data_IF_486029968763
#
_entry.id   IF_486029968763
#
_cell.length_a   1.000
_cell.length_b   1.000
_cell.length_c   1.000
_cell.angle_alpha   90.00
_cell.angle_beta   90.00
_cell.angle_gamma   90.00
#
_symmetry.space_group_name_H-M   'P 1'
#
loop_
_entity.id
_entity.type
_entity.pdbx_description
1 polymer ?
#
# COMPACT_ATOMS: atom_id res chain seq x y z
N UNK A 1 3.77 42.05 2.42
CA UNK A 1 3.47 41.11 1.58
C UNK A 1 4.81 40.65 0.89
N UNK A 2 4.85 39.29 0.72
CA UNK A 2 5.94 38.40 -0.11
C UNK A 2 5.89 38.35 -1.21
N UNK A 3 6.13 38.46 -2.25
CA UNK A 3 5.97 38.47 -3.86
C UNK A 3 5.78 37.34 -3.71
N UNK A 4 4.71 36.21 -4.62
CA UNK A 4 4.48 35.38 -4.97
C UNK A 4 5.18 35.06 -6.21
N UNK A 5 6.51 33.59 -5.94
CA UNK A 5 7.34 33.93 -7.22
C UNK A 5 6.90 33.07 -8.19
N UNK A 6 7.39 33.12 -9.96
CA UNK A 6 7.30 31.89 -11.18
C UNK A 6 6.86 30.73 -10.16
N UNK A 7 8.27 30.52 -9.28
CA UNK A 7 8.18 28.89 -9.16
C UNK A 7 6.55 28.09 -8.10
N UNK A 8 5.96 28.89 -7.49
CA UNK A 8 5.13 28.67 -6.69
C UNK A 8 3.86 28.82 -7.84
N UNK A 9 4.11 29.40 -8.69
CA UNK A 9 2.79 28.82 -10.11
C UNK A 9 3.47 28.08 -10.91
N UNK A 10 4.38 27.40 -10.51
CA UNK A 10 4.91 25.87 -11.16
C UNK A 10 4.27 24.93 -10.23
N UNK A 11 4.31 25.01 -8.99
CA UNK A 11 3.59 23.69 -8.37
C UNK A 11 2.43 23.68 -7.84
N UNK A 12 1.94 24.91 -8.47
CA UNK A 12 0.36 25.25 -8.57
C UNK A 12 -0.62 24.28 -9.11
N UNK A 13 0.00 23.64 -10.63
CA UNK A 13 -0.52 23.02 -11.09
C UNK A 13 0.02 21.63 -11.25
N UNK A 14 0.42 21.08 -10.35
CA UNK A 14 0.60 19.78 -10.05
C UNK A 14 -0.51 18.66 -9.54
N UNK A 15 -1.20 17.78 -10.08
CA UNK A 15 -1.66 16.87 -9.75
C UNK A 15 -1.15 15.84 -9.18
N UNK A 16 -1.89 15.94 -7.33
CA UNK A 16 -1.11 15.54 -6.34
C UNK A 16 -2.00 14.35 -5.77
N UNK A 17 -1.25 12.81 -6.18
CA UNK A 17 -1.90 11.92 -6.10
C UNK A 17 -1.49 11.45 -4.77
N UNK A 18 -2.04 11.22 -3.29
CA UNK A 18 -1.33 11.10 -1.99
C UNK A 18 -2.35 9.45 -1.54
N UNK A 19 -1.34 8.53 -1.80
CA UNK A 19 -1.88 6.82 -1.28
C UNK A 19 -0.82 6.86 -0.12
N UNK A 20 -2.27 6.19 0.51
CA UNK A 20 -1.23 5.79 2.38
C UNK A 20 -2.31 4.82 2.47
N UNK A 21 -1.45 3.39 3.01
CA UNK A 21 -2.11 2.16 3.45
C UNK A 21 -2.49 2.32 4.78
N UNK A 22 -3.62 2.49 5.31
CA UNK A 22 -4.51 2.18 6.54
C UNK A 22 -4.29 0.88 7.04
N UNK A 23 -5.17 0.02 6.63
CA UNK A 23 -4.67 -1.39 7.08
C UNK A 23 -4.42 -2.43 6.20
N UNK A 24 -4.33 -4.14 6.11
CA UNK A 24 -4.61 -5.22 5.53
C UNK A 24 -4.81 -6.02 6.27
N UNK A 25 -5.93 -7.28 5.25
CA UNK A 25 -6.54 -8.32 6.66
C UNK A 25 -5.87 -9.45 5.20
N UNK A 26 -5.43 -10.59 6.12
CA UNK A 26 -4.88 -11.82 5.81
C UNK A 26 -5.98 -12.56 5.67
N UNK A 27 -6.37 -13.83 5.11
CA UNK A 27 -7.55 -14.59 5.48
C UNK A 27 -6.67 -15.94 5.13
N UNK A 28 -6.25 -16.82 5.95
CA UNK A 28 -5.45 -18.14 5.25
C UNK A 28 -4.58 -18.24 4.78
N UNK A 29 -3.48 -17.15 5.06
CA UNK A 29 -2.36 -16.78 4.37
C UNK A 29 -0.70 -17.26 5.67
N UNK A 30 -0.10 -18.43 5.25
CA UNK A 30 1.14 -18.89 6.41
C UNK A 30 0.26 -19.29 7.38
N UNK A 31 0.39 -19.00 8.74
CA UNK A 31 -0.51 -19.63 10.05
C UNK A 31 -1.29 -18.94 10.06
N UNK A 32 -1.90 -17.57 9.56
CA UNK A 32 -3.24 -16.51 10.04
C UNK A 32 -4.31 -17.59 9.36
N UNK A 33 -5.37 -18.03 10.37
CA UNK A 33 -6.56 -17.99 9.94
C UNK A 33 -7.20 -16.57 9.40
N UNK A 34 -7.61 -15.71 10.19
CA UNK A 34 -7.11 -14.15 10.24
C UNK A 34 -6.38 -13.37 10.59
N UNK A 35 -6.34 -12.22 10.27
CA UNK A 35 -5.51 -11.23 10.90
C UNK A 35 -5.80 -10.19 10.33
N UNK A 36 -6.52 -8.63 10.57
CA UNK A 36 -6.46 -7.57 10.72
C UNK A 36 -5.46 -6.77 11.11
N UNK A 37 -4.46 -5.83 10.50
CA UNK A 37 -3.39 -5.04 10.70
C UNK A 37 -3.57 -3.52 10.46
N UNK A 38 -3.77 -2.99 11.36
CA UNK A 38 -3.75 -1.27 11.07
C UNK A 38 -2.50 -0.49 11.03
N UNK A 39 -1.82 -0.22 10.04
CA UNK A 39 -0.51 0.81 9.92
C UNK A 39 -0.63 2.02 10.36
N UNK A 40 0.32 2.62 11.02
CA UNK A 40 0.67 4.11 11.71
C UNK A 40 0.45 4.69 10.17
N UNK A 41 -0.43 5.60 10.39
CA UNK A 41 -0.97 6.80 9.02
C UNK A 41 0.11 7.82 8.88
N UNK A 42 0.46 8.04 8.06
CA UNK A 42 1.64 8.88 7.30
C UNK A 42 0.96 10.21 7.34
N UNK A 43 1.28 10.91 8.27
CA UNK A 43 1.67 11.88 9.17
C UNK A 43 2.35 13.26 8.27
N UNK A 44 2.21 14.20 7.93
CA UNK A 44 2.92 15.55 7.78
C UNK A 44 3.54 16.09 8.49
N UNK A 45 2.94 15.73 9.94
CA UNK A 45 3.31 16.77 10.29
C UNK A 45 5.39 16.70 11.05
N UNK A 46 5.56 17.42 10.65
CA UNK A 46 7.21 17.38 10.84
C UNK A 46 7.30 16.94 12.20
N UNK A 47 8.72 16.27 12.76
CA UNK A 47 8.65 15.38 13.94
C UNK A 47 9.37 16.85 14.65
N UNK A 48 9.45 17.50 15.50
CA UNK A 48 9.48 19.16 16.15
C UNK A 48 11.40 18.60 16.83
N UNK A 49 12.54 18.95 16.07
CA UNK A 49 13.71 18.96 16.23
C UNK A 49 13.89 19.98 16.91
N UNK A 50 14.58 20.37 17.94
CA UNK A 50 14.48 19.63 19.15
C UNK A 50 14.46 19.92 20.85
N UNK A 51 14.16 19.34 21.70
CA UNK A 51 14.36 19.10 23.22
C UNK A 51 13.28 19.59 23.90
N UNK A 52 11.88 19.39 23.48
CA UNK A 52 10.73 19.84 25.01
C UNK A 52 9.76 17.87 24.46
N UNK A 53 10.58 16.98 25.16
CA UNK A 53 9.42 16.07 25.15
C UNK A 53 8.42 16.06 26.62
N UNK A 54 7.31 16.43 25.80
CA UNK A 54 5.80 16.36 27.00
C UNK A 54 5.41 15.22 26.43
N UNK A 55 5.40 14.49 27.66
CA UNK A 55 4.82 12.72 27.28
C UNK A 55 3.26 13.13 26.92
N UNK A 56 2.29 14.05 27.46
CA UNK A 56 1.33 14.26 27.01
C UNK A 56 0.54 14.30 25.55
N UNK A 57 2.00 14.83 24.38
CA UNK A 57 1.75 14.85 23.07
C UNK A 57 1.56 13.26 22.51
N UNK A 58 0.64 12.70 22.14
CA UNK A 58 0.39 11.75 20.95
C UNK A 58 1.50 12.13 19.67
N UNK A 59 2.81 11.39 19.65
CA UNK A 59 3.44 11.01 18.31
C UNK A 59 3.09 10.52 17.55
N UNK A 60 3.03 10.88 16.32
CA UNK A 60 2.10 10.30 15.13
C UNK A 60 3.76 10.33 14.26
N UNK A 61 4.18 8.82 14.70
CA UNK A 61 5.22 8.49 13.54
C UNK A 61 4.81 7.76 13.10
N UNK A 62 5.06 7.75 11.73
CA UNK A 62 4.69 7.04 10.40
C UNK A 62 5.80 5.66 10.20
N UNK A 63 6.24 4.95 11.01
CA UNK A 63 6.55 3.85 11.68
C UNK A 63 6.12 2.64 12.20
N UNK A 64 5.54 1.85 11.40
CA UNK A 64 4.95 0.52 11.80
C UNK A 64 6.29 -0.76 12.14
N UNK A 65 6.12 -1.21 13.34
CA UNK A 65 7.18 -2.07 13.94
C UNK A 65 6.69 -2.98 14.71
N UNK A 66 6.72 -4.45 13.53
CA UNK A 66 6.26 -5.81 14.12
C UNK A 66 7.29 -6.62 14.85
N UNK A 67 6.83 -6.61 16.31
CA UNK A 67 7.57 -7.66 17.30
C UNK A 67 7.14 -8.67 17.53
N UNK A 68 7.94 -9.41 17.70
CA UNK A 68 7.26 -11.13 17.86
C UNK A 68 8.76 -12.09 17.85
N UNK A 69 8.31 -13.47 18.23
CA UNK A 69 9.05 -14.24 18.21
C UNK A 69 9.35 -14.31 16.98
N UNK A 70 10.61 -15.58 16.86
CA UNK A 70 10.59 -16.55 15.63
C UNK A 70 9.51 -17.04 14.91
N UNK A 71 9.25 -17.19 13.97
CA UNK A 71 8.12 -17.94 13.39
C UNK A 71 6.58 -16.80 13.56
N UNK A 72 7.11 -16.10 14.39
CA UNK A 72 5.65 -15.63 14.76
C UNK A 72 4.38 -14.89 13.86
N UNK A 73 5.39 -15.12 12.49
CA UNK A 73 4.57 -14.43 10.86
C UNK A 73 4.96 -13.29 10.45
N UNK A 74 5.87 -12.35 10.97
CA UNK A 74 6.44 -11.13 11.01
C UNK A 74 6.57 -11.17 9.35
N UNK A 75 7.20 -12.15 8.62
CA UNK A 75 7.70 -12.49 7.29
C UNK A 75 6.45 -12.40 6.85
N UNK A 76 5.64 -13.19 7.01
CA UNK A 76 4.48 -13.39 6.29
C UNK A 76 3.18 -12.33 6.08
N UNK A 77 3.41 -11.57 6.88
CA UNK A 77 2.97 -10.14 7.13
C UNK A 77 3.46 -9.21 5.95
N UNK A 78 4.81 -9.08 5.76
CA UNK A 78 5.27 -8.10 5.34
C UNK A 78 5.38 -8.85 4.00
N UNK A 79 5.32 -9.71 3.34
CA UNK A 79 5.54 -10.84 1.90
C UNK A 79 4.15 -10.75 1.64
N UNK A 80 2.75 -10.45 2.68
CA UNK A 80 1.74 -10.27 1.85
C UNK A 80 1.49 -9.00 1.53
N UNK A 81 1.76 -7.88 1.96
CA UNK A 81 1.56 -6.78 1.80
C UNK A 81 2.83 -6.40 0.15
N UNK A 82 3.47 -7.38 0.32
CA UNK A 82 4.70 -6.62 -0.42
C UNK A 82 3.79 -7.39 -1.78
N UNK A 83 2.97 -8.52 -1.78
CA UNK A 83 2.77 -9.57 -2.84
C UNK A 83 1.36 -8.65 -3.12
N UNK A 84 0.66 -7.90 -2.45
CA UNK A 84 -0.63 -6.81 -2.35
C UNK A 84 -0.54 -5.55 -3.65
N UNK A 85 0.66 -4.84 -2.71
CA UNK A 85 1.45 -3.74 -3.50
C UNK A 85 2.07 -3.97 -4.81
N UNK A 86 2.51 -5.12 -5.44
CA UNK A 86 2.93 -5.76 -6.40
C UNK A 86 2.16 -5.64 -7.63
N UNK A 87 0.90 -5.58 -7.42
CA UNK A 87 -0.04 -5.96 -8.57
C UNK A 87 -1.02 -4.45 -8.58
N UNK A 88 -0.71 -3.53 -8.00
CA UNK A 88 -0.41 -1.93 -7.53
C UNK A 88 0.86 -1.41 -8.75
N UNK A 89 1.56 -1.77 -8.33
CA UNK A 89 3.08 -1.63 -8.94
C UNK A 89 3.08 -1.46 -10.24
N UNK A 90 2.76 -3.01 -10.78
CA UNK A 90 2.83 -3.96 -12.00
C UNK A 90 1.75 -2.77 -12.62
N UNK A 91 0.37 -2.43 -12.18
CA UNK A 91 -0.60 -1.89 -13.13
C UNK A 91 -0.17 0.10 -13.13
N UNK A 92 0.54 0.40 -12.24
CA UNK A 92 1.24 1.89 -12.52
C UNK A 92 1.78 1.49 -13.93
N UNK A 93 3.09 0.78 -14.31
CA UNK A 93 3.51 0.22 -15.54
C UNK A 93 3.04 0.12 -16.75
N UNK A 94 1.72 -0.94 -16.14
CA UNK A 94 0.93 -0.69 -17.74
C UNK A 94 -0.33 -1.31 -17.12
N UNK A 95 -1.27 -0.70 -17.37
CA UNK A 95 -2.85 -1.12 -17.24
C UNK A 95 -3.20 -2.21 -16.79
N UNK A 96 -2.89 -3.68 -17.52
CA UNK A 96 -3.10 -5.04 -16.91
C UNK A 96 -2.28 -5.62 -16.48
N UNK A 97 -1.23 -5.15 -15.99
CA UNK A 97 0.34 -5.58 -15.15
C UNK A 97 -0.59 -6.27 -14.23
N UNK A 98 0.33 -7.52 -13.96
CA UNK A 98 -0.06 -8.90 -13.35
C UNK A 98 1.23 -8.18 -12.19
N UNK A 99 1.27 -8.33 -10.92
CA UNK A 99 2.09 -8.55 -9.97
C UNK A 99 2.27 -10.24 -9.21
N UNK A 100 2.83 -10.18 -8.57
CA UNK A 100 3.27 -11.81 -7.84
C UNK A 100 2.08 -12.05 -7.07
N UNK A 101 1.20 -13.45 -7.74
CA UNK A 101 0.54 -13.73 -7.17
C UNK A 101 0.86 -14.61 -5.37
N UNK A 102 -0.32 -14.81 -4.70
CA UNK A 102 0.05 -15.35 -3.78
C UNK A 102 0.04 -17.07 -4.03
N UNK A 103 1.61 -17.29 -3.05
CA UNK A 103 2.05 -18.73 -2.81
C UNK A 103 0.93 -19.60 -3.04
N UNK A 104 1.13 -20.75 -3.76
CA UNK A 104 0.44 -21.96 -3.13
C UNK A 104 0.72 -22.46 -1.85
N UNK A 105 2.07 -22.35 -1.67
CA UNK A 105 2.87 -22.59 -0.20
C UNK A 105 2.38 -21.90 0.55
N UNK A 106 1.95 -20.91 0.34
CA UNK A 106 1.54 -19.70 1.47
C UNK A 106 -0.16 -19.61 2.25
N UNK A 107 -0.37 -20.76 1.17
CA UNK A 107 -1.86 -21.23 1.50
C UNK A 107 -2.05 -22.24 2.81
N UNK A 108 -2.66 -21.84 3.88
CA UNK A 108 -2.88 -22.70 5.22
C UNK A 108 -3.37 -23.39 5.29
N UNK A 109 -2.75 -24.44 5.63
CA UNK A 109 -3.12 -26.22 5.17
C UNK A 109 -4.81 -26.48 6.41
N UNK A 110 -5.05 -27.54 5.41
CA UNK A 110 -6.98 -27.52 5.95
C UNK A 110 -7.53 -26.20 5.18
N UNK A 111 -7.27 -25.18 4.43
CA UNK A 111 -8.24 -24.73 3.19
C UNK A 111 -7.81 -24.31 2.01
N UNK A 112 -8.72 -24.09 1.30
CA UNK A 112 -8.99 -24.00 -0.28
C UNK A 112 -8.15 -23.11 -0.94
N UNK A 113 -8.22 -21.78 -0.02
CA UNK A 113 -8.01 -20.60 -0.35
C UNK A 113 -7.04 -19.76 0.03
N UNK A 114 -6.52 -18.54 0.37
CA UNK A 114 -5.89 -17.53 0.79
C UNK A 114 -6.35 -16.03 0.03
N UNK A 115 -6.45 -15.27 0.74
CA UNK A 115 -6.82 -13.83 0.66
C UNK A 115 -5.93 -12.66 1.20
N UNK A 116 -5.63 -11.81 0.34
CA UNK A 116 -5.51 -10.30 1.15
C UNK A 116 -5.89 -9.23 0.44
N UNK A 117 -6.17 -8.81 2.02
CA UNK A 117 -7.10 -7.18 1.62
C UNK A 117 -6.39 -6.35 2.04
N UNK A 118 -6.32 -4.93 1.16
CA UNK A 118 -5.33 -3.85 1.30
C UNK A 118 -6.03 -2.97 1.24
N UNK A 119 -6.26 -1.48 2.14
CA UNK A 119 -7.12 -0.40 2.31
C UNK A 119 -6.10 0.44 2.48
N UNK A 120 -6.60 1.58 1.55
CA UNK A 120 -5.84 2.64 1.10
C UNK A 120 -6.68 3.83 1.65
N UNK A 121 -6.26 4.99 2.19
CA UNK A 121 -6.58 6.49 1.93
C UNK A 121 -5.89 7.12 0.55
N UNK A 122 -6.62 7.32 -0.44
CA UNK A 122 -6.35 7.53 -1.44
C UNK A 122 -7.06 9.76 -1.69
N UNK A 123 -6.43 9.95 -1.88
CA UNK A 123 -6.19 11.47 -1.94
C UNK A 123 -5.72 12.14 -3.60
N UNK A 124 -6.79 12.64 -4.15
CA UNK A 124 -6.71 13.35 -5.82
C UNK A 124 -6.78 14.58 -5.37
N UNK A 125 -5.38 15.61 -5.52
CA UNK A 125 -6.07 17.20 -5.99
C UNK A 125 -6.20 17.69 -7.74
N UNK A 126 -7.00 17.80 -7.76
CA UNK A 126 -7.78 18.61 -9.09
C UNK A 126 -8.55 19.71 -9.25
N UNK A 127 -9.17 19.97 -8.03
CA UNK A 127 -9.72 21.00 -7.34
C UNK A 127 -10.69 20.51 -6.40
N UNK A 128 -10.70 21.85 -5.70
CA UNK A 128 -10.96 21.95 -3.90
C UNK A 128 -12.09 21.21 -3.10
N UNK A 129 -12.10 20.38 -3.88
CA UNK A 129 -13.98 19.82 -3.59
C UNK A 129 -14.38 18.02 -3.07
N UNK A 130 -12.71 17.04 -3.32
CA UNK A 130 -12.90 15.96 -2.87
C UNK A 130 -11.99 15.25 -1.64
N UNK A 131 -13.49 15.01 -0.54
CA UNK A 131 -12.70 14.32 0.44
C UNK A 131 -11.69 12.85 0.26
N UNK A 132 -10.84 13.01 0.93
CA UNK A 132 -10.19 11.65 0.73
C UNK A 132 -10.78 10.64 0.86
N UNK A 133 -11.04 9.24 0.12
CA UNK A 133 -11.49 7.79 -0.53
C UNK A 133 -10.59 7.16 0.40
N UNK A 134 -11.34 5.85 1.51
CA UNK A 134 -11.18 5.03 1.27
C UNK A 134 -11.15 3.78 0.51
N UNK A 135 -10.09 3.36 -0.05
CA UNK A 135 -10.10 2.32 -1.25
C UNK A 135 -9.95 1.12 -0.59
N UNK A 136 -10.50 -0.51 -1.58
CA UNK A 136 -10.09 -1.46 -0.78
C UNK A 136 -9.32 -1.91 -2.05
N UNK A 137 -8.58 -3.07 -1.74
CA UNK A 137 -8.40 -4.14 -3.47
C UNK A 137 -8.04 -5.36 -2.61
N UNK A 138 -8.50 -6.79 -3.34
CA UNK A 138 -8.59 -7.62 -2.49
C UNK A 138 -7.36 -9.04 -3.77
N UNK A 139 -6.63 -9.73 -3.19
CA UNK A 139 -6.55 -10.85 -4.08
C UNK A 139 -6.80 -12.03 -3.51
N UNK A 140 -6.82 -13.15 -4.13
CA UNK A 140 -7.21 -14.43 -4.06
C UNK A 140 -6.60 -15.48 -4.95
N UNK A 141 -6.05 -16.38 -3.84
CA UNK A 141 -5.67 -17.61 -4.85
C UNK A 141 -6.01 -18.92 -4.14
N UNK A 142 -6.79 -19.68 -5.26
CA UNK A 142 -7.21 -21.37 -4.97
C UNK A 142 -6.17 -22.05 -4.80
N UNK A 143 -6.45 -23.06 -4.22
CA UNK A 143 -5.41 -24.59 -4.70
C UNK A 143 -5.85 -25.00 -6.03
N UNK A 144 -4.53 -25.66 -6.13
CA UNK A 144 -5.07 -26.59 -7.40
C UNK A 144 -5.81 -27.78 -7.32
N UNK A 145 -6.86 -27.64 -8.43
CA UNK A 145 -7.83 -29.03 -7.89
C UNK A 145 -8.79 -28.75 -6.89
N UNK A 146 -9.14 -27.44 -6.33
CA UNK A 146 -10.14 -26.63 -5.32
C UNK A 146 -10.69 -25.62 -5.97
N UNK A 147 -12.50 -25.36 -5.74
CA UNK A 147 -13.06 -24.51 -6.01
C UNK A 147 -12.99 -23.90 -4.70
N UNK A 148 -13.55 -21.92 -5.23
CA UNK A 148 -13.74 -20.94 -4.08
C UNK A 148 -14.81 -20.23 -4.56
N UNK A 149 -15.47 -19.73 -3.89
CA UNK A 149 -16.38 -18.44 -3.62
C UNK A 149 -15.64 -16.97 -4.39
N UNK A 150 -14.23 -16.91 -3.26
CA UNK A 150 -13.64 -16.18 -3.36
C UNK A 150 -12.90 -15.57 -4.68
N UNK A 151 -13.08 -13.94 -4.51
CA UNK A 151 -12.00 -13.88 -6.37
C UNK A 151 -11.01 -12.34 -5.65
N UNK A 152 -10.62 -12.39 -6.58
CA UNK A 152 -9.49 -11.11 -6.75
C UNK A 152 -10.46 -9.99 -7.24
N UNK A 153 -10.39 -9.12 -6.43
CA UNK A 153 -11.05 -7.72 -7.17
C UNK A 153 -9.88 -6.52 -7.37
N UNK A 154 -9.44 -6.00 -8.44
CA UNK A 154 -8.78 -5.01 -8.55
C UNK A 154 -8.82 -3.93 -9.36
N UNK A 155 -10.24 -3.51 -9.35
CA UNK A 155 -10.71 -2.31 -9.95
C UNK A 155 -10.70 -1.18 -9.40
N UNK A 156 -10.13 -0.97 -7.97
CA UNK A 156 -9.44 0.07 -7.18
C UNK A 156 -7.96 0.33 -7.59
N UNK A 157 -7.24 -0.64 -7.16
CA UNK A 157 -5.71 -0.65 -7.93
C UNK A 157 -5.42 -0.23 -9.21
N UNK A 158 -6.83 -0.86 -10.13
CA UNK A 158 -6.30 -0.56 -11.24
C UNK A 158 -6.82 1.24 -11.99
N UNK A 159 -7.87 1.59 -10.86
CA UNK A 159 -8.51 3.39 -11.31
C UNK A 159 -7.41 3.93 -10.64
N UNK A 160 -6.94 4.04 -9.08
CA UNK A 160 -5.50 4.73 -8.89
C UNK A 160 -4.57 4.42 -9.86
N UNK A 161 -3.86 3.26 -10.20
CA UNK A 161 -3.00 3.15 -11.12
C UNK A 161 -3.21 3.61 -12.16
N UNK A 162 -3.81 4.05 -12.82
CA UNK A 162 -4.70 5.14 -14.40
C UNK A 162 -4.36 6.60 -13.73
N UNK A 163 -4.72 6.84 -12.72
CA UNK A 163 -4.88 8.47 -12.25
C UNK A 163 -3.13 8.84 -12.36
N UNK A 164 -2.09 7.87 -11.90
CA UNK A 164 -0.81 7.90 -11.91
C UNK A 164 -0.01 7.56 -13.70
N UNK A 165 -1.03 7.27 -13.95
CA UNK A 165 -0.16 6.95 -15.93
C UNK A 165 -1.11 8.09 -16.56
N UNK A 166 -2.53 8.11 -16.34
CA UNK A 166 -2.37 10.01 -16.82
C UNK A 166 -1.97 11.45 -16.33
N UNK A 167 -1.48 11.48 -15.27
CA UNK A 167 -0.35 12.43 -14.67
C UNK A 167 1.24 11.89 -15.23
N UNK A 168 1.48 10.86 -15.41
CA UNK A 168 3.09 10.60 -16.04
C UNK A 168 2.41 10.78 -17.71
N UNK A 169 1.61 11.18 -18.60
CA UNK A 169 1.30 10.88 -20.15
C UNK A 169 1.16 12.80 -19.80
N UNK A 170 0.40 13.52 -18.96
CA UNK A 170 0.33 14.77 -19.18
C UNK A 170 1.81 15.68 -18.67
N UNK A 171 2.25 15.25 -17.56
CA UNK A 171 3.64 15.62 -17.14
C UNK A 171 4.61 14.41 -16.37
N UNK A 172 5.55 14.59 -17.53
CA UNK A 172 6.62 13.12 -17.20
C UNK A 172 7.83 13.32 -16.30
N UNK A 173 7.11 14.40 -15.06
CA UNK A 173 7.80 15.05 -14.17
C UNK A 173 6.89 14.63 -12.91
N UNK A 174 5.32 14.05 -13.27
CA UNK A 174 5.14 13.86 -11.98
C UNK A 174 5.32 12.68 -10.81
N UNK A 175 5.06 13.11 -10.00
CA UNK A 175 5.27 12.42 -8.78
C UNK A 175 5.09 11.02 -8.82
N UNK A 176 5.55 9.92 -8.46
CA UNK A 176 5.24 8.29 -8.49
C UNK A 176 5.49 7.85 -6.96
N UNK A 177 4.39 7.06 -6.38
CA UNK A 177 4.48 6.23 -5.56
C UNK A 177 5.43 5.43 -4.93
N UNK A 178 6.54 6.03 -3.88
CA UNK A 178 7.83 5.13 -3.89
C UNK A 178 7.00 3.77 -3.01
N UNK A 179 7.52 2.61 -3.24
CA UNK A 179 7.52 1.37 -2.63
C UNK A 179 8.59 0.20 -2.80
N UNK A 180 9.24 0.05 -1.55
CA UNK A 180 10.33 -0.94 -1.74
C UNK A 180 10.06 -1.63 -0.22
N UNK A 181 10.50 -3.21 -0.99
CA UNK A 181 10.53 -4.27 -0.34
C UNK A 181 11.67 -5.19 0.01
N UNK A 182 12.69 -4.97 1.04
CA UNK A 182 13.89 -5.68 1.31
C UNK A 182 13.26 -7.20 1.98
N UNK A 183 13.41 -8.26 1.40
CA UNK A 183 13.02 -9.36 1.89
C UNK A 183 14.81 -10.12 2.61
N UNK A 184 14.57 -11.00 3.46
CA UNK A 184 15.92 -11.22 3.92
C UNK A 184 16.21 -12.50 3.41
N UNK A 185 16.38 -13.24 2.52
CA UNK A 185 16.73 -13.69 1.09
C UNK A 185 17.80 -13.22 0.52
N UNK A 186 19.34 -13.32 1.60
CA UNK A 186 20.48 -13.40 1.06
C UNK A 186 20.85 -14.42 0.25
N UNK A 187 20.53 -14.54 -1.00
CA UNK A 187 21.11 -15.28 -1.93
C UNK A 187 21.75 -14.38 -3.38
N UNK A 188 23.09 -14.52 -2.73
CA UNK A 188 24.12 -14.51 -4.22
C UNK A 188 24.49 -15.58 -4.97
N UNK A 189 24.18 -15.76 -6.05
CA UNK A 189 24.33 -17.11 -7.16
C UNK A 189 25.92 -16.38 -7.57
#
# INVERSE_FOLDING_TARGET
MYPFTAIDLIYSNLVTIKMDVKEFTLINVGRFSRINVQLAPITNQGIPFPYHCDPTEERDTNITVFIGNNGAGKTSLLTALATSLSWFVARVRREKGNGTPISEGDIKNGTSFAKIVISVLYDYYDSDDLDAQTIDWTLVKTKKGRKSKEQSSLSFATHVADQYRDALTDNAQASLPFIAFYPVERSVL
#
